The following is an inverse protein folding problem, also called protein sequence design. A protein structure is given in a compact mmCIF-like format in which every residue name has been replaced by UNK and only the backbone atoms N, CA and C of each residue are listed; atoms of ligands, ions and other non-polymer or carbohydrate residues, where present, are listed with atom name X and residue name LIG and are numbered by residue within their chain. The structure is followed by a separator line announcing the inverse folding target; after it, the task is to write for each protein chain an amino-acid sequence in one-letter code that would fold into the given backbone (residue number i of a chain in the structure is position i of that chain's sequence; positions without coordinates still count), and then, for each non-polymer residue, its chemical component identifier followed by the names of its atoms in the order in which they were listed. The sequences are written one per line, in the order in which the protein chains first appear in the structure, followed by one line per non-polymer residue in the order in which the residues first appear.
data_IF_575540024507
#
_entry.id   IF_575540024507
#
_cell.length_a   1.000
_cell.length_b   1.000
_cell.length_c   1.000
_cell.angle_alpha   90.00
_cell.angle_beta   90.00
_cell.angle_gamma   90.00
#
_symmetry.space_group_name_H-M   'P 1'
#
loop_
_entity.id
_entity.type
_entity.pdbx_description
1 polymer ?
#
# COMPACT_ATOMS: atom_id res chain seq x y z
N UNK A 1 -6.78 -13.65 -19.71
CA UNK A 1 -5.62 -13.40 -18.81
C UNK A 1 -5.55 -14.76 -18.60
N UNK A 2 -4.24 -15.41 -18.28
CA UNK A 2 -4.02 -16.70 -17.63
C UNK A 2 -4.46 -16.70 -16.26
N UNK A 3 -5.18 -17.74 -15.97
CA UNK A 3 -5.50 -17.83 -14.62
C UNK A 3 -4.46 -17.70 -13.52
N UNK A 4 -5.33 -16.97 -12.45
CA UNK A 4 -4.37 -16.25 -11.38
C UNK A 4 -4.44 -17.07 -10.01
N UNK A 5 -5.64 -17.48 -9.43
CA UNK A 5 -5.94 -18.17 -8.25
C UNK A 5 -5.57 -19.60 -8.68
N UNK A 6 -4.54 -19.62 -7.23
CA UNK A 6 -4.13 -21.38 -7.06
C UNK A 6 -4.93 -21.94 -5.99
N UNK A 7 -5.56 -21.41 -4.96
CA UNK A 7 -5.83 -22.29 -3.57
C UNK A 7 -6.24 -20.69 -3.05
N UNK A 8 -7.54 -20.50 -1.95
CA UNK A 8 -7.77 -19.86 -1.04
C UNK A 8 -8.16 -20.69 0.25
N UNK A 9 -7.77 -20.53 1.25
CA UNK A 9 -7.56 -21.19 2.70
C UNK A 9 -8.41 -20.05 4.20
N UNK A 10 -9.49 -20.32 4.06
CA UNK A 10 -10.24 -19.47 5.53
C UNK A 10 -8.84 -19.76 6.28
N UNK A 11 -8.67 -18.57 7.15
CA UNK A 11 -7.51 -18.81 8.32
C UNK A 11 -8.09 -17.71 9.57
N UNK A 12 -9.03 -17.15 9.09
CA UNK A 12 -9.30 -15.98 10.61
C UNK A 12 -10.45 -15.72 10.84
N UNK A 13 -11.10 -14.72 11.17
CA UNK A 13 -12.35 -14.06 11.11
C UNK A 13 -12.34 -12.84 12.51
N UNK A 14 -12.49 -11.50 12.15
CA UNK A 14 -12.44 -10.42 12.75
C UNK A 14 -13.72 -10.09 13.23
N UNK A 15 -14.51 -9.91 14.41
CA UNK A 15 -15.59 -9.05 14.35
C UNK A 15 -15.05 -7.42 14.63
N UNK A 16 -16.39 -6.54 13.84
CA UNK A 16 -15.86 -5.17 13.79
C UNK A 16 -15.48 -4.56 15.52
N UNK A 17 -15.57 -5.02 16.34
CA UNK A 17 -15.60 -4.77 17.75
C UNK A 17 -14.36 -4.96 18.13
N UNK A 18 -13.53 -6.47 17.88
CA UNK A 18 -12.31 -6.22 17.56
C UNK A 18 -11.29 -5.97 17.07
N UNK A 19 -11.62 -5.38 15.81
CA UNK A 19 -11.12 -4.32 14.79
C UNK A 19 -10.92 -2.68 15.61
N UNK A 20 -12.04 -2.68 16.08
CA UNK A 20 -12.41 -0.91 16.71
C UNK A 20 -11.33 -0.77 17.44
N UNK A 21 -11.54 -2.24 18.27
CA UNK A 21 -10.20 -2.24 19.59
C UNK A 21 -9.03 -1.80 19.20
N UNK A 22 -8.39 -2.76 18.21
CA UNK A 22 -7.10 -2.86 17.73
C UNK A 22 -7.20 -1.43 17.00
N UNK A 23 -7.55 -0.95 15.95
CA UNK A 23 -7.79 0.10 15.29
C UNK A 23 -7.93 1.81 16.61
N UNK A 24 -8.11 1.80 17.52
CA UNK A 24 -8.60 2.70 18.43
C UNK A 24 -9.76 3.45 17.47
N UNK A 25 -10.38 3.53 17.15
CA UNK A 25 -11.79 3.96 16.14
C UNK A 25 -13.03 2.82 15.34
N UNK A 26 -13.76 3.25 15.57
CA UNK A 26 -15.11 2.46 14.96
C UNK A 26 -14.78 2.18 13.76
N UNK A 27 -14.96 0.70 13.68
CA UNK A 27 -15.06 0.14 11.95
C UNK A 27 -16.57 -0.58 11.63
N UNK A 28 -16.78 -0.19 10.53
CA UNK A 28 -18.20 -0.93 9.85
C UNK A 28 -18.72 -2.14 10.31
N UNK A 29 -17.39 -2.91 9.89
CA UNK A 29 -17.37 -4.34 9.03
C UNK A 29 -16.63 -5.26 10.15
N UNK A 30 -16.99 -6.52 10.61
CA UNK A 30 -15.92 -7.53 10.15
C UNK A 30 -15.56 -8.45 9.27
N UNK A 31 -14.47 -8.62 9.32
CA UNK A 31 -13.30 -9.62 8.10
C UNK A 31 -13.36 -10.86 8.60
N UNK A 32 -13.60 -10.99 7.15
CA UNK A 32 -12.89 -12.83 7.33
C UNK A 32 -11.74 -12.82 6.50
N UNK A 33 -10.25 -13.40 6.67
CA UNK A 33 -9.03 -13.80 6.75
C UNK A 33 -9.15 -15.43 5.39
N UNK A 34 -8.41 -14.92 4.36
CA UNK A 34 -7.93 -15.85 3.68
C UNK A 34 -6.09 -16.15 3.68
N UNK A 35 -5.98 -16.88 3.15
CA UNK A 35 -4.70 -16.88 2.98
C UNK A 35 -4.85 -17.56 1.10
N UNK A 36 -4.13 -16.48 0.07
CA UNK A 36 -4.62 -17.45 -1.26
C UNK A 36 -2.82 -17.62 -1.79
N UNK A 37 -3.10 -18.37 -2.62
CA UNK A 37 -1.68 -18.78 -3.42
C UNK A 37 -2.42 -18.53 -4.79
N UNK A 38 -1.66 -18.47 -5.33
CA UNK A 38 -1.50 -17.51 -6.95
C UNK A 38 -0.19 -17.71 -7.48
N UNK A 39 -0.27 -17.71 -8.66
CA UNK A 39 0.28 -17.41 -9.76
C UNK A 39 0.88 -16.16 -10.37
N UNK A 40 1.98 -16.31 -10.08
CA UNK A 40 3.26 -15.11 -10.50
C UNK A 40 4.21 -14.93 -11.43
N UNK A 41 5.48 -14.18 -11.21
CA UNK A 41 6.60 -14.61 -11.96
C UNK A 41 8.02 -14.18 -10.97
N UNK A 42 8.81 -14.80 -10.28
CA UNK A 42 9.68 -14.69 -10.26
C UNK A 42 10.94 -13.32 -11.10
N UNK A 43 11.69 -13.43 -10.14
CA UNK A 43 13.25 -12.65 -10.65
C UNK A 43 13.33 -12.89 -12.10
N UNK A 44 12.79 -13.86 -12.86
CA UNK A 44 13.73 -14.17 -14.10
C UNK A 44 12.50 -14.24 -15.03
N UNK A 45 11.21 -13.54 -14.43
CA UNK A 45 9.92 -13.65 -15.44
C UNK A 45 9.66 -15.13 -15.19
N UNK A 46 10.22 -16.48 -14.44
CA UNK A 46 9.42 -17.40 -15.14
C UNK A 46 8.33 -17.72 -14.13
N UNK A 47 7.17 -18.52 -14.26
CA UNK A 47 5.98 -18.75 -13.67
C UNK A 47 6.61 -19.31 -12.32
N UNK A 48 5.72 -18.71 -11.13
CA UNK A 48 5.96 -19.13 -9.63
C UNK A 48 4.88 -19.35 -9.04
N UNK A 49 5.11 -19.46 -7.95
CA UNK A 49 3.58 -19.62 -6.88
C UNK A 49 4.09 -18.53 -5.61
N UNK A 50 3.59 -17.66 -5.38
CA UNK A 50 2.96 -17.12 -4.18
C UNK A 50 1.84 -17.21 -3.78
N UNK A 51 2.09 -16.93 -2.07
CA UNK A 51 1.04 -16.67 -1.07
C UNK A 51 0.68 -14.76 -0.72
N UNK A 52 -0.50 -14.72 -0.07
CA UNK A 52 -0.57 -13.55 0.37
C UNK A 52 -1.85 -13.55 1.44
N UNK A 53 -2.63 -12.48 1.39
CA UNK A 53 -3.51 -11.95 2.46
C UNK A 53 -4.59 -11.84 1.61
N UNK A 54 -5.76 -12.08 2.07
CA UNK A 54 -7.24 -11.46 1.60
C UNK A 54 -7.79 -11.29 2.87
N UNK A 55 -8.53 -10.27 2.66
CA UNK A 55 -8.94 -9.34 3.93
C UNK A 55 -10.78 -9.52 3.61
N UNK A 56 -11.71 -9.86 3.48
CA UNK A 56 -13.13 -9.31 2.91
C UNK A 56 -13.62 -9.12 4.37
N UNK A 57 -14.59 -7.85 3.51
CA UNK A 57 -15.65 -7.52 4.52
C UNK A 57 -16.93 -8.50 4.60
N UNK A 58 -17.11 -8.82 6.19
CA UNK A 58 -18.62 -9.43 5.98
C UNK A 58 -20.06 -8.84 6.05
N UNK A 59 -20.35 -9.09 4.96
CA UNK A 59 -21.28 -8.34 4.23
C UNK A 59 -21.47 -8.98 2.38
N UNK A 60 -22.05 -9.62 2.17
CA UNK A 60 -22.43 -10.23 1.10
C UNK A 60 -23.79 -9.58 0.39
N UNK A 61 -23.90 -8.77 0.61
CA UNK A 61 -25.22 -7.37 0.02
C UNK A 61 -24.59 -6.29 -0.66
N UNK A 62 -23.21 -6.18 -0.14
CA UNK A 62 -22.37 -4.90 -0.83
C UNK A 62 -21.02 -5.36 -1.71
N UNK A 63 -20.96 -4.92 -2.86
CA UNK A 63 -20.20 -4.30 -3.59
C UNK A 63 -18.69 -3.69 -3.12
N UNK A 64 -17.67 -3.86 -2.92
CA UNK A 64 -16.65 -3.45 -2.13
C UNK A 64 -15.20 -2.46 -3.18
N UNK A 65 -15.08 -1.92 -3.29
CA UNK A 65 -13.88 -1.74 -3.68
C UNK A 65 -12.46 -2.34 -3.42
N UNK A 66 -11.24 -2.76 -4.11
CA UNK A 66 -10.40 -3.29 -4.10
C UNK A 66 -9.25 -2.67 -3.63
N UNK A 67 -8.42 -2.74 -2.46
CA UNK A 67 -7.52 -2.41 -2.06
C UNK A 67 -5.76 -3.26 -2.30
N UNK A 68 -5.16 -2.34 -2.72
CA UNK A 68 -3.79 -3.33 -3.08
C UNK A 68 -2.54 -2.83 -1.70
N UNK A 69 -2.62 -3.22 -1.00
CA UNK A 69 -1.89 -3.07 0.09
C UNK A 69 -0.24 -3.64 0.09
N UNK A 70 0.40 -2.97 0.36
CA UNK A 70 1.75 -3.86 0.18
C UNK A 70 2.58 -3.20 1.48
N UNK A 71 3.27 -4.55 2.27
CA UNK A 71 3.80 -4.38 3.61
C UNK A 71 5.10 -3.80 3.96
N UNK A 72 5.49 -3.50 4.72
CA UNK A 72 7.22 -3.05 4.76
C UNK A 72 7.45 -4.32 5.03
N UNK A 73 9.15 -4.49 5.65
CA UNK A 73 9.76 -4.92 5.57
C UNK A 73 9.82 -5.59 6.90
N UNK A 74 10.10 -7.26 6.53
CA UNK A 74 9.92 -7.91 8.04
C UNK A 74 10.79 -8.63 8.47
N UNK A 75 10.71 -9.71 9.41
CA UNK A 75 11.78 -10.36 9.95
C UNK A 75 12.31 -11.24 9.05
N UNK A 76 11.53 -11.94 8.49
CA UNK A 76 12.21 -13.41 7.60
C UNK A 76 10.74 -14.29 7.00
N UNK A 77 10.86 -15.01 6.14
CA UNK A 77 9.67 -15.74 5.32
C UNK A 77 8.34 -15.87 6.33
N UNK A 78 8.42 -16.33 7.29
CA UNK A 78 7.26 -16.42 8.31
C UNK A 78 6.64 -15.31 8.48
N UNK A 79 7.24 -13.99 8.68
CA UNK A 79 6.74 -12.74 9.11
C UNK A 79 5.83 -11.95 7.92
N UNK A 80 5.30 -12.81 7.32
CA UNK A 80 4.52 -11.93 6.40
C UNK A 80 2.79 -12.09 6.44
N UNK A 81 1.94 -11.00 6.12
CA UNK A 81 0.44 -10.98 5.99
C UNK A 81 -0.17 -12.21 6.11
N UNK A 82 -0.16 -12.91 5.33
CA UNK A 82 -0.60 -14.93 5.17
C UNK A 82 -0.33 -15.48 6.65
N UNK A 83 0.43 -15.63 7.16
CA UNK A 83 0.53 -16.04 8.91
C UNK A 83 -0.10 -15.23 9.68
N UNK A 84 -0.55 -13.98 9.68
CA UNK A 84 -1.14 -12.91 10.39
C UNK A 84 0.51 -12.99 11.13
N UNK A 85 1.29 -12.70 11.09
CA UNK A 85 2.53 -12.54 11.90
C UNK A 85 2.87 -10.80 11.13
N UNK A 86 3.72 -10.49 10.34
CA UNK A 86 3.90 -9.07 9.87
C UNK A 86 2.85 -8.56 9.01
N UNK A 87 2.94 -7.22 8.92
CA UNK A 87 2.39 -6.69 7.75
C UNK A 87 0.55 -6.80 7.70
N UNK A 88 -0.15 -7.52 8.52
CA UNK A 88 -1.16 -8.05 8.53
C UNK A 88 -2.56 -6.77 9.28
N UNK A 89 -1.73 -5.91 9.77
CA UNK A 89 -2.87 -5.14 10.82
C UNK A 89 -3.51 -4.06 9.51
N UNK A 90 -2.81 -3.15 9.30
CA UNK A 90 -3.19 -2.28 8.11
C UNK A 90 -4.18 -2.96 7.02
N UNK A 91 -4.22 -4.27 6.56
CA UNK A 91 -4.97 -4.47 5.50
C UNK A 91 -6.49 -5.10 6.03
N UNK A 92 -6.22 -5.57 7.57
CA UNK A 92 -7.48 -6.09 8.65
C UNK A 92 -7.85 -4.67 8.34
N UNK A 93 -7.68 -3.32 9.31
CA UNK A 93 -8.46 -2.44 9.08
C UNK A 93 -8.83 -1.47 7.88
N UNK A 94 -7.68 -1.64 6.81
CA UNK A 94 -9.04 -0.93 6.00
C UNK A 94 -9.85 -1.94 5.20
N UNK A 95 -10.01 -3.04 5.21
CA UNK A 95 -11.13 -4.28 5.02
C UNK A 95 -12.24 -3.90 6.02
N UNK A 96 -11.89 -3.64 7.02
CA UNK A 96 -12.78 -3.03 8.32
C UNK A 96 -13.28 -1.79 7.68
N UNK A 97 -12.93 -0.80 7.36
CA UNK A 97 -13.29 0.47 6.33
C UNK A 97 -14.70 0.20 5.32
N UNK A 98 -14.28 -1.05 4.65
CA UNK A 98 -15.03 -1.42 3.71
C UNK A 98 -13.97 -1.53 2.09
N UNK A 99 -13.07 -2.25 2.33
CA UNK A 99 -12.42 -2.38 1.04
C UNK A 99 -12.19 -4.12 1.25
N UNK A 100 -12.02 -4.77 0.21
CA UNK A 100 -11.77 -6.11 -0.20
C UNK A 100 -9.97 -6.16 -0.37
N UNK A 101 -9.41 -6.19 0.69
CA UNK A 101 -7.53 -5.71 0.76
C UNK A 101 -7.07 -6.85 0.69
N UNK A 102 -5.96 -6.96 -0.55
CA UNK A 102 -4.90 -7.73 -0.64
C UNK A 102 -3.66 -7.04 -0.49
N UNK A 103 -2.95 -7.89 0.40
CA UNK A 103 -1.62 -8.14 0.99
C UNK A 103 -1.09 -9.21 0.21
N UNK A 104 -0.13 -8.78 -0.92
CA UNK A 104 0.98 -10.23 -0.87
C UNK A 104 2.29 -10.13 0.02
N UNK A 105 2.10 -11.64 0.37
CA UNK A 105 3.45 -11.53 0.81
C UNK A 105 5.07 -11.44 0.43
N UNK A 106 4.92 -11.40 -0.81
CA UNK A 106 6.10 -11.04 -1.78
C UNK A 106 6.94 -12.63 -2.65
N UNK A 107 7.47 -12.39 -3.56
CA UNK A 107 8.67 -13.45 -3.90
C UNK A 107 9.41 -13.89 -2.94
N UNK A 108 9.57 -15.06 -2.67
CA UNK A 108 10.51 -15.61 -1.78
C UNK A 108 10.21 -15.55 -0.34
N UNK A 109 8.96 -14.79 0.20
CA UNK A 109 8.65 -14.93 1.25
C UNK A 109 7.21 -15.72 1.23
N UNK A 110 6.63 -16.10 2.76
CA UNK A 110 5.57 -17.01 2.46
C UNK A 110 5.74 -18.11 2.18
N UNK A 111 4.61 -18.76 1.35
CA UNK A 111 4.68 -20.20 0.41
C UNK A 111 5.62 -20.02 -0.93
N UNK A 112 5.88 -18.67 -1.12
CA UNK A 112 7.25 -18.62 -2.25
C UNK A 112 8.40 -18.88 -1.87
N UNK A 113 8.78 -20.32 -2.73
CA UNK A 113 10.55 -20.54 -2.50
C UNK A 113 11.49 -19.60 -3.25
N UNK A 114 12.66 -19.86 -2.36
CA UNK A 114 13.80 -18.93 -3.16
C UNK A 114 13.70 -17.67 -2.00
N UNK A 115 15.10 -16.87 -2.35
CA UNK A 115 15.38 -15.84 -1.85
C UNK A 115 14.71 -14.96 -2.24
N UNK A 116 13.84 -13.50 -1.18
CA UNK A 116 13.45 -12.39 -1.54
C UNK A 116 13.86 -11.44 -2.05
N UNK A 117 14.02 -11.48 -3.23
CA UNK A 117 14.20 -10.22 -4.39
C UNK A 117 14.16 -8.61 -4.04
N UNK A 118 14.54 -8.08 -2.43
CA UNK A 118 14.26 -7.17 -1.69
C UNK A 118 14.28 -5.66 -2.57
N UNK A 119 13.16 -5.21 -2.29
CA UNK A 119 12.69 -3.96 -3.22
C UNK A 119 13.05 -4.13 -4.69
N UNK A 120 12.83 -5.38 -5.24
CA UNK A 120 12.81 -5.54 -6.46
C UNK A 120 11.83 -4.84 -7.43
N UNK A 121 11.26 -3.95 -8.04
CA UNK A 121 10.31 -3.34 -8.28
C UNK A 121 9.39 -4.40 -9.41
N UNK A 122 9.80 -5.17 -10.05
CA UNK A 122 8.91 -6.12 -10.97
C UNK A 122 8.16 -6.93 -10.50
N UNK A 123 8.93 -8.10 -9.42
CA UNK A 123 8.51 -8.71 -8.56
C UNK A 123 7.75 -8.28 -7.98
N UNK A 124 7.57 -7.52 -6.77
CA UNK A 124 7.09 -6.30 -5.85
C UNK A 124 5.65 -6.12 -6.41
N UNK A 125 5.69 -5.45 -7.87
CA UNK A 125 4.76 -4.79 -9.00
C UNK A 125 4.08 -6.21 -9.09
N UNK A 126 4.57 -7.65 -9.66
CA UNK A 126 3.85 -8.91 -9.99
C UNK A 126 2.97 -9.23 -9.22
N UNK A 127 3.70 -9.59 -7.87
CA UNK A 127 3.71 -10.23 -6.75
C UNK A 127 2.09 -9.47 -6.33
N UNK A 128 1.80 -7.92 -6.02
CA UNK A 128 0.56 -7.74 -5.83
C UNK A 128 -0.70 -7.66 -6.88
N UNK A 129 -0.14 -7.33 -8.34
CA UNK A 129 -1.25 -7.33 -8.80
C UNK A 129 -1.84 -8.27 -9.21
N UNK A 130 -0.83 -9.60 -9.20
CA UNK A 130 -1.21 -11.00 -9.63
C UNK A 130 -2.32 -11.62 -8.09
N UNK A 131 -1.99 -11.29 -7.25
CA UNK A 131 -2.92 -11.37 -5.85
C UNK A 131 -4.43 -10.61 -5.86
N UNK A 132 -4.17 -9.41 -6.82
CA UNK A 132 -5.52 -8.74 -7.67
C UNK A 132 -6.07 -9.07 -7.96
N UNK A 133 -6.04 -9.92 -9.17
CA UNK A 133 -6.47 -10.88 -9.96
C UNK A 133 -7.08 -11.88 -9.07
N UNK A 134 -6.20 -12.65 -8.97
CA UNK A 134 -6.78 -14.05 -8.12
C UNK A 134 -7.76 -13.91 -7.02
N UNK A 135 -7.87 -12.70 -5.85
CA UNK A 135 -8.93 -12.33 -5.34
C UNK A 135 -10.48 -11.95 -5.92
N UNK A 136 -9.63 -10.81 -7.64
CA UNK A 136 -11.54 -11.47 -8.34
C UNK A 136 -11.76 -12.32 -9.27
N UNK A 137 -11.03 -13.70 -9.07
CA UNK A 137 -11.54 -14.71 -9.31
C UNK A 137 -12.03 -15.52 -8.65
N UNK A 138 -11.33 -15.38 -7.28
CA UNK A 138 -12.18 -15.85 -6.25
C UNK A 138 -13.64 -15.52 -6.27
N UNK A 139 -13.75 -13.86 -6.13
CA UNK A 139 -14.79 -13.38 -6.27
C UNK A 139 -16.25 -13.69 -7.09
N UNK A 140 -15.60 -14.54 -8.06
CA UNK A 140 -16.38 -15.21 -9.24
C UNK A 140 -16.85 -16.58 -9.26
N UNK A 141 -15.83 -17.39 -7.91
CA UNK A 141 -15.76 -18.81 -8.35
C UNK A 141 -17.09 -19.22 -6.91
N UNK A 142 -18.52 -19.70 -7.64
CA UNK A 142 -18.66 -20.75 -6.35
C UNK A 142 -18.59 -21.56 -5.02
N UNK A 143 -17.12 -22.41 -5.21
CA UNK A 143 -16.25 -22.48 -4.00
C UNK A 143 -16.19 -22.23 -2.87
N UNK A 144 -16.71 -21.06 -2.89
CA UNK A 144 -15.69 -19.67 -2.07
C UNK A 144 -16.95 -19.03 -1.40
N UNK A 145 -17.06 -18.52 0.11
CA UNK A 145 -18.13 -17.99 0.33
C UNK A 145 -18.38 -16.69 -0.38
N UNK A 146 -19.98 -16.31 -0.73
CA UNK A 146 -19.97 -15.14 -1.84
C UNK A 146 -19.49 -13.60 -1.36
N UNK A 147 -18.60 -13.17 -1.86
CA UNK A 147 -18.45 -11.59 -1.67
C UNK A 147 -18.36 -10.92 -2.99
N UNK A 148 -18.54 -9.54 -3.31
CA UNK A 148 -18.50 -8.88 -4.35
C UNK A 148 -17.33 -7.62 -3.96
N UNK A 149 -16.50 -7.20 -5.67
CA UNK A 149 -15.58 -6.52 -5.33
C UNK A 149 -16.30 -5.21 -6.57
N UNK A 150 -16.30 -4.32 -6.94
CA UNK A 150 -16.29 -3.22 -7.85
C UNK A 150 -14.30 -2.79 -8.72
N UNK A 151 -14.90 -2.52 -9.82
CA UNK A 151 -13.76 -2.07 -10.27
C UNK A 151 -12.53 -1.12 -9.99
N UNK A 152 -13.35 -0.57 -8.63
CA UNK A 152 -12.07 0.85 -8.25
C UNK A 152 -11.09 -0.12 -7.36
N UNK A 153 -10.47 0.79 -7.51
CA UNK A 153 -8.88 0.36 -6.91
C UNK A 153 -7.94 1.61 -6.12
N UNK A 154 -8.08 0.39 -5.22
CA UNK A 154 -6.98 1.88 -4.29
C UNK A 154 -5.57 1.31 -3.98
N UNK A 155 -4.58 1.99 -4.17
CA UNK A 155 -2.99 1.39 -4.22
C UNK A 155 -2.10 2.48 -3.02
N UNK A 156 -2.24 1.03 -1.83
CA UNK A 156 -0.98 2.03 -1.27
C UNK A 156 0.25 0.75 -0.46
N UNK A 157 1.23 1.44 0.65
CA UNK A 157 2.01 0.56 1.03
C UNK A 157 3.27 1.55 2.35
N UNK A 158 3.71 1.01 2.93
CA UNK A 158 4.33 1.57 3.75
C UNK A 158 5.78 0.93 3.97
N UNK A 159 7.16 1.84 3.81
CA UNK A 159 8.28 1.64 3.59
C UNK A 159 8.67 0.71 2.46
N UNK A 160 9.24 -0.08 2.59
CA UNK A 160 9.17 -1.06 1.47
C UNK A 160 8.19 -1.46 0.93
N UNK A 161 6.48 -1.74 1.37
CA UNK A 161 5.45 -1.35 0.52
C UNK A 161 5.19 0.06 0.38
N UNK A 162 6.12 0.91 0.71
CA UNK A 162 5.80 1.98 -0.26
C UNK A 162 6.16 2.35 -1.62
N UNK A 163 7.87 1.69 -1.46
CA UNK A 163 7.92 1.02 -3.02
C UNK A 163 7.38 -0.19 -3.66
N UNK A 164 7.41 -1.05 -3.13
CA UNK A 164 6.41 -2.05 -4.09
C UNK A 164 4.87 -1.62 -4.38
N UNK A 165 4.35 -0.24 -3.69
CA UNK A 165 3.31 -0.13 -4.14
C UNK A 165 3.10 0.87 -5.25
N UNK A 166 4.08 1.67 -5.41
CA UNK A 166 5.26 2.49 -6.27
C UNK A 166 5.03 1.73 -7.83
N UNK A 167 5.91 0.56 -7.49
CA UNK A 167 5.85 -0.11 -8.73
C UNK A 167 4.78 -0.98 -9.61
N UNK A 168 3.87 -1.13 -8.53
CA UNK A 168 2.74 -1.69 -9.04
C UNK A 168 1.47 -0.83 -9.28
N UNK A 169 1.46 0.65 -8.90
CA UNK A 169 1.16 1.59 -9.23
C UNK A 169 1.26 2.04 -11.03
N UNK A 170 2.82 1.98 -10.82
CA UNK A 170 3.59 2.06 -12.91
C UNK A 170 3.02 1.27 -13.79
N UNK A 171 2.87 -0.03 -12.91
CA UNK A 171 2.86 -0.93 -13.43
C UNK A 171 0.77 -1.48 -14.24
N UNK A 172 0.58 -0.81 -13.44
CA UNK A 172 -1.32 -0.85 -13.18
C UNK A 172 -1.56 0.06 -14.36
N UNK A 173 -0.93 1.35 -14.40
CA UNK A 173 -1.57 2.48 -15.48
C UNK A 173 -0.44 2.02 -16.82
N UNK A 174 0.51 1.29 -16.66
CA UNK A 174 1.57 0.94 -18.00
C UNK A 174 0.97 0.02 -18.98
N UNK A 175 0.69 -1.21 -18.28
CA UNK A 175 0.80 -2.38 -18.46
C UNK A 175 -0.67 -3.24 -18.51
N UNK A 176 -1.18 -2.63 -17.60
CA UNK A 176 -2.64 -3.02 -17.65
C UNK A 176 -4.35 -1.76 -17.76
N UNK A 177 -4.13 -1.34 -18.45
CA UNK A 177 -4.62 0.03 -18.56
C UNK A 177 -5.99 -0.23 -19.10
N UNK A 178 -6.67 0.17 -17.72
CA UNK A 178 -8.63 -0.02 -18.08
C UNK A 178 -8.81 -1.44 -17.13
N UNK A 179 -8.33 -2.44 -16.51
CA UNK A 179 -8.36 -3.49 -16.09
C UNK A 179 -9.11 -3.12 -14.38
N UNK A 180 -8.53 -1.65 -14.36
CA UNK A 180 -8.91 -1.22 -12.89
C UNK A 180 -9.48 -0.06 -13.12
N UNK A 181 -10.24 0.73 -12.16
CA UNK A 181 -10.34 1.99 -11.85
C UNK A 181 -9.87 2.96 -10.59
N UNK A 182 -8.67 2.97 -10.80
CA UNK A 182 -7.62 3.70 -9.62
C UNK A 182 -8.23 4.91 -9.49
N UNK A 183 -8.64 4.88 -7.86
CA UNK A 183 -9.01 6.05 -7.85
C UNK A 183 -8.02 7.28 -6.46
N UNK A 184 -7.22 6.12 -6.27
CA UNK A 184 -5.86 6.56 -5.85
C UNK A 184 -4.92 6.14 -5.16
N UNK A 185 -3.98 6.77 -5.37
CA UNK A 185 -2.30 6.18 -4.62
C UNK A 185 -2.33 6.54 -3.44
N UNK A 186 -1.37 5.87 -2.46
CA UNK A 186 -1.40 6.70 -0.95
C UNK A 186 0.62 5.79 -1.12
N UNK A 187 1.37 6.14 -1.49
CA UNK A 187 2.78 5.73 -0.90
C UNK A 187 3.34 6.91 0.36
N UNK A 188 3.50 5.50 1.02
CA UNK A 188 3.89 6.34 2.46
C UNK A 188 5.89 5.77 2.72
N UNK A 189 6.71 6.68 2.90
CA UNK A 189 7.85 6.33 3.02
C UNK A 189 8.79 5.67 2.81
N UNK A 190 8.23 5.33 1.18
CA UNK A 190 8.95 4.44 0.68
C UNK A 190 10.25 4.97 -0.21
N UNK A 191 11.54 3.89 -0.06
CA UNK A 191 13.02 4.26 -0.94
C UNK A 191 12.56 4.03 -3.03
N UNK A 192 11.97 5.34 -3.29
CA UNK A 192 11.41 5.30 -4.41
C UNK A 192 12.91 5.17 -5.39
N UNK A 193 14.08 6.51 -4.53
CA UNK A 193 15.21 6.42 -5.43
C UNK A 193 16.08 5.47 -4.95
N UNK A 194 16.71 4.25 -5.10
CA UNK A 194 17.29 3.45 -4.24
C UNK A 194 18.96 3.75 -4.67
N UNK A 195 18.71 4.16 -6.30
CA UNK A 195 20.55 4.35 -6.55
C UNK A 195 20.79 5.64 -6.09
N UNK A 196 19.84 6.76 -5.89
CA UNK A 196 20.78 7.90 -5.45
C UNK A 196 20.78 8.43 -3.86
N UNK A 197 19.15 8.89 -3.42
CA UNK A 197 19.06 9.14 -2.18
C UNK A 197 19.42 7.92 -1.26
N UNK A 198 18.91 7.07 -1.71
CA UNK A 198 19.06 5.87 -0.48
C UNK A 198 20.65 5.43 -0.64
N UNK A 199 21.41 5.34 -1.65
CA UNK A 199 23.08 5.18 -1.26
C UNK A 199 23.38 6.04 -0.52
N UNK A 200 23.28 7.36 -0.89
CA UNK A 200 24.01 8.83 -0.08
C UNK A 200 23.65 8.70 1.59
N UNK A 201 22.29 8.27 1.74
CA UNK A 201 21.45 8.14 2.78
C UNK A 201 22.35 7.20 3.52
N UNK A 202 22.29 5.91 3.23
CA UNK A 202 22.52 5.05 4.02
C UNK A 202 24.45 4.46 4.05
N UNK A 203 25.42 4.93 2.98
CA UNK A 203 26.45 4.95 2.56
C UNK A 203 26.70 6.27 2.91
N UNK A 204 26.75 7.34 3.25
CA UNK A 204 27.24 8.51 3.90
C UNK A 204 27.85 8.47 5.23
N UNK A 205 28.26 9.34 5.58
CA UNK A 205 29.28 9.63 6.64
C UNK A 205 28.45 9.65 8.35
N UNK A 206 26.95 9.52 8.20
CA UNK A 206 26.24 9.77 9.47
C UNK A 206 25.47 8.41 8.92
N UNK A 207 25.56 7.77 10.65
CA UNK A 207 25.32 6.22 11.66
C UNK A 207 23.66 6.17 10.67
N UNK A 208 23.69 5.09 10.17
CA UNK A 208 22.36 4.38 9.56
C UNK A 208 22.05 2.91 10.62
N UNK A 209 21.09 2.89 11.25
CA UNK A 209 21.22 2.05 12.40
C UNK A 209 20.47 0.19 11.44
N UNK A 210 19.63 0.42 10.18
CA UNK A 210 19.18 -0.95 9.66
C UNK A 210 20.30 -1.17 8.87
N UNK A 211 21.22 -1.31 9.39
CA UNK A 211 22.66 -2.21 7.93
C UNK A 211 21.91 -3.32 7.25
N UNK A 212 21.28 -4.38 8.14
CA UNK A 212 20.40 -5.50 7.29
C UNK A 212 19.63 -5.17 6.39
N UNK A 213 19.25 -3.84 6.00
CA UNK A 213 18.66 -3.33 4.67
C UNK A 213 19.71 -3.62 3.39
N UNK A 214 21.09 -3.37 3.59
CA UNK A 214 21.99 -3.32 2.79
C UNK A 214 22.82 -5.15 2.31
N UNK A 215 22.48 -5.65 3.12
CA UNK A 215 22.84 -7.53 3.31
C UNK A 215 21.13 -7.73 2.57
N UNK A 216 20.42 -7.54 2.62
CA UNK A 216 19.50 -7.87 1.87
C UNK A 216 19.08 -7.73 0.75
N UNK A 217 19.22 -6.26 -0.20
CA UNK A 217 19.58 -5.66 -1.21
C UNK A 217 20.38 -6.42 -2.04
N UNK A 218 21.24 -6.57 -1.33
CA UNK A 218 22.75 -7.60 -2.05
C UNK A 218 22.10 -9.21 -2.26
N UNK A 219 21.80 -9.60 -1.32
CA UNK A 219 21.41 -11.11 -1.69
C UNK A 219 19.91 -11.21 -2.56
N UNK A 220 19.10 -10.29 -2.57
CA UNK A 220 18.11 -10.15 -3.49
C UNK A 220 18.39 -9.76 -4.99
N UNK A 221 19.33 -8.59 -5.31
CA UNK A 221 19.96 -8.47 -6.31
C UNK A 221 20.72 -9.51 -7.07
N UNK A 222 21.34 -10.40 -6.31
CA UNK A 222 22.13 -11.57 -7.13
C UNK A 222 21.51 -12.46 -7.23
N UNK A 223 19.79 -12.35 -6.80
CA UNK A 223 19.50 -13.39 -7.17
C UNK A 223 18.55 -13.30 -8.28
N UNK A 224 18.18 -11.89 -8.61
CA UNK A 224 17.29 -10.99 -9.69
C UNK A 224 17.94 -10.97 -10.95
N UNK A 225 19.51 -10.70 -10.90
CA UNK A 225 19.80 -9.80 -11.71
C UNK A 225 21.26 -10.99 -12.05
N UNK A 226 21.32 -12.41 -12.47
CA UNK A 226 22.26 -13.14 -12.42
C UNK A 226 23.14 -13.09 -13.80
N UNK A 227 22.81 -12.50 -14.74
CA UNK A 227 23.49 -12.26 -15.80
C UNK A 227 24.54 -11.13 -15.62
N UNK A 228 24.08 -9.96 -14.51
CA UNK A 228 24.68 -8.90 -14.90
C UNK A 228 25.69 -8.84 -13.67
N UNK A 229 25.42 -9.77 -12.23
CA UNK A 229 26.12 -9.79 -11.25
C UNK A 229 26.43 -11.33 -11.60
N UNK A 230 26.94 -11.76 -12.12
CA UNK A 230 27.51 -13.12 -12.23
C UNK A 230 28.76 -13.47 -11.44
N UNK A 231 29.71 -12.34 -11.40
CA UNK A 231 31.25 -12.30 -10.77
C UNK A 231 30.93 -12.03 -9.09
N UNK A 232 29.64 -11.34 -9.02
CA UNK A 232 29.55 -11.32 -7.73
C UNK A 232 28.87 -12.32 -6.57
N UNK A 233 30.35 -12.21 -5.27
CA UNK A 233 29.00 -13.22 -4.33
C UNK A 233 29.44 -12.48 -3.13
N UNK A 234 29.25 -12.83 -1.35
CA UNK A 234 28.85 -12.14 -0.64
C UNK A 234 30.35 -11.57 0.10
N UNK A 235 31.38 -12.60 -0.69
CA UNK A 235 32.70 -12.90 -0.51
C UNK A 235 33.75 -11.79 -0.89
N UNK A 236 32.79 -11.25 -2.19
CA UNK A 236 33.29 -10.08 -2.84
C UNK A 236 32.84 -8.62 -2.97
N UNK A 237 31.59 -8.65 -1.95
CA UNK A 237 30.68 -7.60 -1.17
C UNK A 237 31.21 -7.47 -0.13
N UNK A 238 31.10 -8.08 0.50
CA UNK A 238 30.99 -7.78 2.83
C UNK A 238 32.56 -8.29 2.74
N UNK A 239 32.88 -7.22 4.10
CA UNK A 239 34.16 -7.39 4.58
C UNK A 239 34.09 -9.06 4.89
N UNK A 240 35.12 -9.89 5.60
CA UNK A 240 34.75 -11.12 6.00
C UNK A 240 34.13 -11.55 7.30
N UNK A 241 34.54 -10.28 8.20
CA UNK A 241 33.76 -10.38 9.32
C UNK A 241 32.35 -10.12 9.90
N UNK A 242 31.82 -9.99 8.92
CA UNK A 242 30.11 -9.70 8.63
C UNK A 242 29.51 -11.13 7.74
N UNK A 243 30.23 -12.11 6.78
CA UNK A 243 29.93 -12.66 5.76
C UNK A 243 29.32 -13.91 7.12
N UNK A 244 29.36 -14.46 7.93
CA UNK A 244 28.82 -15.84 8.94
C UNK A 244 27.68 -15.48 9.33
N UNK A 245 27.53 -14.26 9.62
CA UNK A 245 26.01 -13.30 9.86
C UNK A 245 25.08 -13.28 8.79
N UNK A 246 25.81 -12.50 7.63
CA UNK A 246 24.84 -12.52 6.37
C UNK A 246 24.59 -13.93 5.60
N UNK A 247 25.54 -14.82 5.66
CA UNK A 247 25.26 -16.37 5.36
C UNK A 247 23.93 -17.12 6.47
N UNK A 248 24.16 -16.82 7.56
CA UNK A 248 23.05 -17.03 8.30
C UNK A 248 21.55 -16.51 8.21
N UNK A 249 21.59 -15.33 7.99
CA UNK A 249 20.77 -15.02 7.27
C UNK A 249 20.12 -15.26 6.19
N UNK A 250 20.56 -15.28 5.04
CA UNK A 250 20.52 -16.11 4.04
C UNK A 250 19.71 -17.64 3.82
N UNK A 251 20.33 -17.81 4.78
CA UNK A 251 20.38 -19.73 5.10
C UNK A 251 19.10 -19.59 5.93
N UNK A 252 18.22 -18.36 6.38
CA UNK A 252 17.19 -18.53 7.10
C UNK A 252 17.36 -19.21 8.61
N UNK A 253 18.67 -19.37 8.97
CA UNK A 253 19.33 -19.29 10.55
C UNK A 253 19.26 -18.69 11.59
N UNK A 254 18.73 -17.44 11.21
CA UNK A 254 18.35 -15.75 12.14
C UNK A 254 17.82 -15.05 11.19
N UNK A 255 16.70 -14.40 11.53
CA UNK A 255 16.16 -13.06 11.18
C UNK A 255 16.56 -11.98 11.24
N UNK A 256 15.78 -10.81 10.09
CA UNK A 256 16.71 -10.04 9.75
C UNK A 256 16.78 -9.10 11.46
N UNK A 257 16.25 -9.05 12.16
CA UNK A 257 16.64 -8.22 13.56
C UNK A 257 17.34 -8.73 13.91
N UNK A 258 17.90 -9.84 14.48
CA UNK A 258 18.90 -10.36 14.71
C UNK A 258 20.22 -10.22 14.00
N UNK A 259 20.42 -10.34 12.81
CA UNK A 259 21.33 -10.02 11.64
C UNK A 259 21.74 -8.56 11.82
N UNK A 260 20.54 -7.35 11.89
CA UNK A 260 20.70 -6.06 12.45
C UNK A 260 21.90 -5.97 13.62
N UNK A 261 21.18 -6.38 14.54
CA UNK A 261 21.87 -6.34 15.86
C UNK A 261 23.01 -7.13 16.10
N UNK A 262 23.50 -7.70 15.42
CA UNK A 262 24.53 -8.38 15.42
C UNK A 262 25.95 -7.84 14.39
N UNK A 263 25.43 -7.32 13.45
CA UNK A 263 26.38 -5.99 12.30
C UNK A 263 26.77 -4.93 13.07
N UNK A 264 25.24 -4.19 13.68
CA UNK A 264 25.39 -3.35 14.67
C UNK A 264 26.00 -2.85 15.76
N UNK A 265 25.98 -4.14 16.95
CA UNK A 265 27.50 -4.60 17.84
C UNK A 265 28.85 -4.37 17.50
N UNK A 266 29.07 -5.31 16.11
CA UNK A 266 30.18 -5.27 16.00
C UNK A 266 30.59 -3.67 15.41
N UNK A 267 29.74 -2.96 14.18
CA UNK A 267 30.42 -1.63 13.92
C UNK A 267 30.60 -0.91 15.08
N UNK A 268 29.60 -0.58 16.14
CA UNK A 268 29.91 0.35 16.99
C UNK A 268 31.15 -0.49 18.09
N UNK A 269 31.46 -1.32 18.20
CA UNK A 269 32.53 -2.05 18.98
C UNK A 269 34.25 -1.49 17.87
N UNK A 270 33.87 -1.59 16.90
CA UNK A 270 35.43 -1.36 15.61
C UNK A 270 35.41 0.27 15.22
N UNK A 271 34.20 0.81 15.04
CA UNK A 271 34.58 2.17 14.53
C UNK A 271 33.58 2.94 15.79
N UNK A 272 33.00 2.68 16.50
CA UNK A 272 32.29 3.58 18.05
C UNK A 272 31.43 4.16 17.11
N UNK A 273 30.45 3.67 15.82
CA UNK A 273 29.82 3.99 15.25
C UNK A 273 28.93 3.20 14.17
N UNK A 274 27.65 3.36 13.84
CA UNK A 274 26.92 2.22 12.79
C UNK A 274 26.90 3.06 11.48
N UNK A 275 28.40 3.16 10.70
CA UNK A 275 28.71 3.65 9.83
C UNK A 275 28.42 2.22 8.48
N UNK A 276 26.81 2.03 7.77
CA UNK A 276 26.65 1.35 6.90
C UNK A 276 28.05 0.87 6.03
N UNK A 277 28.37 1.55 5.20
CA UNK A 277 29.22 1.66 4.53
C UNK A 277 30.73 0.58 4.94
N UNK A 278 30.75 0.62 6.34
CA UNK A 278 31.85 0.03 6.73
C UNK A 278 32.24 -1.53 6.75
N UNK A 279 30.65 -2.06 6.01
CA UNK A 279 30.71 -3.65 6.11
C UNK A 279 30.64 -3.71 4.78
N UNK A 280 30.80 -3.19 3.46
CA UNK A 280 31.45 -3.06 2.16
C UNK A 280 32.87 -3.15 2.38
N UNK A 281 33.78 -3.95 1.47
CA UNK A 281 34.91 -4.20 0.56
C UNK A 281 35.02 -2.66 0.11
N UNK A 282 36.27 -1.91 0.69
CA UNK A 282 36.64 -0.53 0.33
C UNK A 282 36.44 -0.41 -1.56
N UNK A 283 36.79 -1.30 -2.75
CA UNK A 283 36.35 -1.53 -4.14
C UNK A 283 35.71 -1.28 -4.12
N UNK A 284 34.78 -1.83 -3.36
CA UNK A 284 33.46 -1.93 -3.80
C UNK A 284 32.12 -0.64 -3.61
N UNK A 285 33.01 -0.37 -2.33
CA UNK A 285 32.11 0.98 -1.82
C UNK A 285 32.81 2.53 -3.28
N UNK A 286 33.84 2.08 -2.82
CA UNK A 286 34.75 2.97 -4.06
C UNK A 286 33.91 3.13 -5.40
N UNK A 287 33.82 1.78 -5.92
CA UNK A 287 32.47 2.07 -7.53
C UNK A 287 31.30 1.90 -7.33
N UNK A 288 30.95 1.55 -6.12
CA UNK A 288 29.65 2.18 -6.00
C UNK A 288 29.33 3.55 -5.77
N UNK A 289 30.04 4.54 -5.10
CA UNK A 289 29.96 6.07 -4.98
C UNK A 289 30.39 6.58 -6.30
N UNK A 290 31.27 6.24 -7.15
CA UNK A 290 32.32 6.67 -8.03
C UNK A 290 32.00 6.09 -9.55
N UNK A 291 31.17 5.26 -9.71
CA UNK A 291 31.12 4.52 -11.38
C UNK A 291 29.74 4.45 -11.25
N UNK A 292 28.99 4.84 -12.07
CA UNK A 292 27.45 4.78 -12.58
C UNK A 292 27.14 3.67 -13.63
N UNK A 293 28.11 2.99 -14.27
CA UNK A 293 28.19 1.58 -15.25
C UNK A 293 28.35 0.39 -14.37
N UNK A 294 28.72 0.36 -12.76
CA UNK A 294 29.08 -0.16 -12.03
C UNK A 294 28.00 -1.51 -12.10
N UNK A 295 28.32 -2.65 -12.09
CA UNK A 295 26.98 -3.24 -12.25
C UNK A 295 26.09 -3.48 -11.24
N UNK A 296 26.31 -3.37 -10.11
CA UNK A 296 25.53 -3.08 -8.64
C UNK A 296 24.87 -1.57 -8.64
N UNK A 297 25.32 -0.44 -8.84
CA UNK A 297 24.56 0.57 -9.57
C UNK A 297 23.44 0.42 -10.41
N UNK A 298 23.58 -0.43 -11.81
CA UNK A 298 23.18 -0.78 -13.04
C UNK A 298 21.38 -1.36 -12.01
N UNK A 299 22.02 -2.08 -11.37
CA UNK A 299 21.18 -3.09 -10.92
C UNK A 299 19.85 -2.26 -9.71
N UNK A 300 20.50 -1.10 -9.14
CA UNK A 300 20.04 -0.46 -8.27
C UNK A 300 19.19 0.62 -9.23
N UNK A 301 19.70 1.45 -10.14
CA UNK A 301 18.73 1.99 -11.27
C UNK A 301 17.63 1.95 -11.62
N UNK A 302 17.71 0.10 -12.18
CA UNK A 302 16.41 -0.58 -12.77
C UNK A 302 15.85 -0.46 -11.71
N UNK A 303 15.88 -0.36 -10.47
CA UNK A 303 14.35 -0.81 -9.65
C UNK A 303 14.47 1.28 -8.79
N UNK A 304 14.62 2.11 -9.36
CA UNK A 304 14.25 3.20 -9.17
C UNK A 304 12.71 3.38 -9.80
N UNK A 305 11.84 4.05 -8.80
CA UNK A 305 10.20 3.76 -9.27
C UNK A 305 9.81 5.10 -9.40
N UNK A 306 10.61 6.48 -9.32
CA UNK A 306 9.70 7.40 -9.04
C UNK A 306 9.77 8.15 -10.44
N UNK A 307 10.89 7.71 -11.60
CA UNK A 307 10.78 8.54 -12.78
C UNK A 307 9.76 7.71 -13.77
N UNK A 308 8.17 8.46 -13.60
CA UNK A 308 6.97 8.80 -14.68
C UNK A 308 6.03 9.28 -14.46
N UNK A 309 5.00 9.33 -14.63
CA UNK A 309 3.69 10.39 -14.56
C UNK A 309 2.29 9.45 -14.28
N UNK A 310 2.28 9.26 -13.17
CA UNK A 310 0.61 8.55 -12.69
C UNK A 310 -0.34 9.89 -13.22
N UNK A 311 -1.64 9.19 -13.82
CA UNK A 311 -2.55 9.50 -14.20
C UNK A 311 -3.48 9.77 -13.13
N UNK A 312 -3.80 8.86 -12.33
CA UNK A 312 -4.49 9.32 -11.10
C UNK A 312 -3.88 9.64 -9.94
N UNK A 313 -5.01 10.26 -9.07
CA UNK A 313 -4.77 10.37 -8.10
C UNK A 313 -3.47 10.36 -6.76
N UNK A 314 -2.39 11.09 -6.89
CA UNK A 314 -1.19 10.42 -5.86
C UNK A 314 -0.87 11.23 -4.74
N UNK A 315 -1.24 10.32 -3.48
CA UNK A 315 -0.14 11.19 -2.18
C UNK A 315 0.71 10.54 -1.93
N UNK A 316 1.69 11.26 -1.34
CA UNK A 316 3.32 10.74 -1.10
C UNK A 316 3.14 11.24 0.24
N UNK A 317 3.30 10.04 1.13
CA UNK A 317 3.16 10.37 2.70
C UNK A 317 4.73 10.86 3.04
N UNK A 318 5.36 11.45 4.43
CA UNK A 318 7.00 11.20 4.83
C UNK A 318 6.79 11.87 5.93
N UNK A 319 7.74 11.67 6.71
CA UNK A 319 8.38 12.67 7.69
C UNK A 319 9.57 12.73 7.38
N UNK A 320 10.12 14.32 8.23
CA UNK A 320 11.44 14.68 8.32
C UNK A 320 12.54 14.01 9.13
N UNK A 321 11.98 13.33 10.03
CA UNK A 321 12.37 12.83 10.93
C UNK A 321 12.66 11.41 11.01
N UNK A 322 12.30 10.54 10.24
CA UNK A 322 12.81 9.31 9.27
C UNK A 322 14.56 8.94 9.57
N UNK A 323 14.25 8.16 10.13
CA UNK A 323 15.61 7.41 10.11
C UNK A 323 16.13 6.23 9.33
N UNK A 324 15.56 5.25 8.58
CA UNK A 324 15.90 4.48 7.84
C UNK A 324 15.39 4.82 6.60
N UNK A 325 14.48 5.50 5.89
CA UNK A 325 14.28 5.79 4.52
C UNK A 325 14.28 7.27 4.36
N UNK A 326 15.37 8.04 3.73
CA UNK A 326 15.08 9.34 3.64
C UNK A 326 14.00 10.05 3.23
N UNK A 327 13.69 11.17 3.91
CA UNK A 327 12.39 11.22 3.30
C UNK A 327 12.37 12.37 2.19
N UNK A 328 13.46 12.74 1.30
CA UNK A 328 14.06 13.22 0.27
C UNK A 328 13.46 12.12 -1.15
N UNK A 329 13.23 11.31 -0.67
CA UNK A 329 12.58 9.77 -2.07
C UNK A 329 11.12 10.84 -2.15
N UNK A 330 10.49 11.32 -1.27
CA UNK A 330 8.88 11.34 -1.50
C UNK A 330 9.23 12.69 -2.00
N UNK A 331 9.88 13.64 -1.72
CA UNK A 331 10.21 15.23 -2.85
C UNK A 331 10.28 15.11 -3.79
N UNK A 332 11.69 14.43 -4.35
CA UNK A 332 12.10 14.08 -5.54
C UNK A 332 11.10 13.30 -6.35
N UNK A 333 10.28 12.11 -6.05
CA UNK A 333 9.05 11.71 -6.47
C UNK A 333 8.20 12.64 -6.83
N UNK A 334 8.15 13.44 -5.89
CA UNK A 334 6.13 14.49 -6.55
C UNK A 334 7.13 15.27 -7.59
N UNK A 335 8.14 15.58 -7.46
CA UNK A 335 9.19 17.05 -8.19
C UNK A 335 9.14 16.24 -9.59
N UNK A 336 9.73 15.12 -9.73
CA UNK A 336 9.74 14.22 -10.96
C UNK A 336 8.71 14.01 -11.72
N UNK A 337 7.81 12.96 -10.95
CA UNK A 337 6.11 12.98 -11.73
C UNK A 337 5.75 14.14 -11.80
N UNK A 338 5.89 15.20 -11.36
CA UNK A 338 5.01 16.56 -11.90
C UNK A 338 5.87 17.17 -13.09
N UNK A 339 6.95 16.76 -13.16
CA UNK A 339 7.51 17.42 -14.24
C UNK A 339 7.55 16.65 -15.54
N UNK A 340 7.57 15.31 -15.30
CA UNK A 340 6.73 14.30 -16.51
C UNK A 340 5.38 14.32 -16.75
N UNK A 341 4.41 15.37 -16.23
CA UNK A 341 3.53 15.62 -16.85
C UNK A 341 2.09 15.21 -15.66
N UNK A 342 2.50 14.80 -14.61
CA UNK A 342 1.35 14.27 -13.54
C UNK A 342 0.30 14.96 -12.95
N UNK A 343 -0.79 14.87 -13.15
CA UNK A 343 -1.59 15.83 -13.27
C UNK A 343 -2.04 16.25 -11.44
N UNK A 344 -2.16 15.28 -10.60
CA UNK A 344 -2.36 15.35 -9.29
C UNK A 344 -1.36 14.46 -8.38
N UNK A 345 -0.31 14.95 -8.32
CA UNK A 345 0.60 14.51 -7.38
C UNK A 345 1.15 15.30 -6.33
N UNK A 346 1.32 14.75 -4.94
CA UNK A 346 1.41 15.46 -3.58
C UNK A 346 2.35 14.99 -2.88
N UNK A 347 3.45 15.81 -2.35
CA UNK A 347 4.14 14.83 -0.92
C UNK A 347 3.86 15.83 0.49
N UNK A 348 3.39 14.72 1.35
CA UNK A 348 2.41 15.17 2.49
C UNK A 348 3.53 15.01 3.58
N UNK A 349 3.92 16.12 4.19
CA UNK A 349 4.55 15.47 5.86
C UNK A 349 3.49 15.41 6.80
N UNK A 350 4.17 14.34 7.36
CA UNK A 350 3.03 14.33 8.48
C UNK A 350 3.49 14.33 10.05
N UNK A 351 4.84 14.89 9.99
CA UNK A 351 5.37 15.10 11.66
C UNK A 351 5.81 16.79 11.64
N UNK A 352 4.74 17.71 11.87
CA UNK A 352 4.29 18.89 11.93
C UNK A 352 4.83 19.31 12.90
N UNK A 353 4.92 18.64 13.77
CA UNK A 353 5.30 19.65 15.46
C UNK A 353 6.22 18.70 15.82
N UNK A 354 6.70 17.67 15.64
CA UNK A 354 8.33 16.79 16.37
C UNK A 354 8.17 15.67 15.19
N UNK A 355 9.54 15.93 14.65
CA UNK A 355 10.13 14.97 14.23
C UNK A 355 9.83 13.51 14.30
N UNK A 356 9.51 12.82 13.66
CA UNK A 356 8.80 11.32 13.89
C UNK A 356 9.64 10.35 13.08
N UNK A 357 10.30 9.70 13.58
CA UNK A 357 11.13 8.44 13.23
C UNK A 357 10.40 7.62 12.20
N UNK A 358 10.99 6.43 11.65
CA UNK A 358 10.29 5.68 10.73
C UNK A 358 9.69 4.68 11.57
N UNK A 359 9.60 4.17 12.25
CA UNK A 359 8.43 3.57 12.92
C UNK A 359 7.33 4.18 13.25
N UNK A 360 7.79 5.81 14.18
CA UNK A 360 6.79 6.56 14.56
C UNK A 360 5.54 7.12 13.26
N UNK A 361 6.50 7.46 12.06
CA UNK A 361 6.01 7.94 10.64
C UNK A 361 4.35 7.22 10.29
N UNK A 362 4.19 5.75 10.81
CA UNK A 362 3.14 4.54 10.37
C UNK A 362 2.19 5.28 10.69
N UNK A 363 1.70 5.23 12.29
CA UNK A 363 0.36 5.86 12.23
C UNK A 363 0.00 7.20 11.94
N UNK A 364 0.59 8.66 11.27
CA UNK A 364 0.38 9.69 10.99
C UNK A 364 -0.24 9.09 9.67
N UNK A 365 0.78 8.33 8.79
CA UNK A 365 0.66 8.35 7.73
C UNK A 365 -0.76 7.39 7.38
N UNK A 366 -0.61 6.04 7.76
CA UNK A 366 -1.64 5.52 7.75
C UNK A 366 -3.09 6.18 7.79
N UNK A 367 -3.53 6.46 9.32
CA UNK A 367 -4.29 7.31 9.48
C UNK A 367 -4.86 8.22 8.38
N UNK A 368 -4.09 9.14 7.62
CA UNK A 368 -4.12 9.99 6.36
C UNK A 368 -4.61 9.24 5.34
N UNK A 369 -4.19 8.01 4.97
CA UNK A 369 -4.61 7.23 4.33
C UNK A 369 -5.89 6.51 4.13
N UNK A 370 -6.46 5.99 5.64
CA UNK A 370 -7.80 5.68 5.75
C UNK A 370 -8.64 7.00 5.50
N UNK A 371 -8.52 8.39 5.81
CA UNK A 371 -9.16 9.80 5.45
C UNK A 371 -9.30 9.57 4.13
N UNK A 372 -8.20 9.58 3.23
CA UNK A 372 -7.86 10.19 2.17
C UNK A 372 -8.63 8.62 1.08
N UNK A 373 -8.63 8.02 1.01
CA UNK A 373 -9.39 6.82 0.30
C UNK A 373 -10.68 6.52 0.68
N UNK A 374 -11.39 6.71 2.54
CA UNK A 374 -12.40 7.01 2.73
C UNK A 374 -13.38 8.36 2.01
N UNK A 375 -13.01 9.08 1.39
CA UNK A 375 -13.32 10.15 0.82
C UNK A 375 -13.66 9.71 -0.43
N UNK A 376 -13.24 8.80 -1.32
CA UNK A 376 -13.50 8.77 -2.19
C UNK A 376 -14.17 7.35 -2.60
N UNK A 377 -13.88 6.68 -1.41
CA UNK A 377 -14.46 4.73 -1.84
C UNK A 377 -15.99 5.15 -2.02
N UNK A 378 -16.38 4.26 -2.96
CA UNK A 378 -17.51 3.88 -3.75
C UNK A 378 -17.90 2.44 -3.00
N UNK A 379 -19.09 2.78 -2.23
CA UNK A 379 -19.73 1.33 -2.28
C UNK A 379 -21.25 1.17 -2.93
N UNK A 380 -21.19 0.00 -3.44
CA UNK A 380 -22.73 -0.53 -4.02
C UNK A 380 -23.49 -1.81 -3.31
N UNK A 381 -24.15 -1.27 -3.07
CA UNK A 381 -25.11 -2.13 -2.57
C UNK A 381 -25.90 -3.59 -3.41
N UNK A 382 -26.27 -4.38 -3.14
CA UNK A 382 -26.36 -5.30 -4.25
C UNK A 382 -27.72 -5.51 -3.99
N UNK A 383 -28.45 -5.15 -3.88
CA UNK A 383 -29.55 -4.80 -3.87
C UNK A 383 -30.86 -3.72 -4.61
N UNK A 384 -30.67 -4.18 -5.82
CA UNK A 384 -30.72 -3.95 -7.06
C UNK A 384 -30.32 -3.31 -7.76
N UNK A 385 -30.13 -3.22 -9.08
CA UNK A 385 -29.20 -2.33 -10.05
C UNK A 385 -29.80 -0.88 -9.26
N UNK A 386 -28.94 -0.57 -8.65
CA UNK A 386 -29.22 1.08 -8.47
C UNK A 386 -28.65 1.56 -9.15
N UNK A 387 -29.32 1.92 -10.11
CA UNK A 387 -28.63 3.02 -11.50
C UNK A 387 -28.94 4.89 -10.27
N UNK A 388 -27.46 5.04 -9.77
CA UNK A 388 -27.22 5.80 -9.37
C UNK A 388 -27.41 6.97 -10.74
N UNK A 389 -28.56 8.15 -10.31
CA UNK A 389 -28.51 8.65 -11.24
C UNK A 389 -27.15 10.00 -11.49
N UNK A 390 -26.47 9.54 -12.37
CA UNK A 390 -25.61 10.75 -12.44
C UNK A 390 -26.00 12.48 -12.72
N UNK A 391 -26.98 12.54 -13.16
CA UNK A 391 -27.49 14.00 -13.31
C UNK A 391 -27.68 14.66 -12.00
N UNK A 392 -27.83 13.73 -11.26
CA UNK A 392 -27.89 14.30 -9.61
C UNK A 392 -26.90 14.84 -9.10
N UNK A 393 -26.50 16.03 -8.19
CA UNK A 393 -25.34 16.43 -8.14
C UNK A 393 -25.75 16.44 -6.04
N UNK A 394 -24.86 16.04 -5.55
CA UNK A 394 -24.69 16.35 -3.54
C UNK A 394 -23.17 17.37 -3.42
N UNK A 395 -23.08 18.07 -3.00
CA UNK A 395 -22.07 19.29 -3.19
C UNK A 395 -21.56 19.56 -1.81
N UNK A 396 -20.91 19.67 -0.85
CA UNK A 396 -21.18 20.11 0.74
C UNK A 396 -19.69 21.00 0.45
N UNK A 397 -19.60 22.55 0.88
CA UNK A 397 -18.69 23.54 0.56
C UNK A 397 -19.06 24.49 1.96
N UNK A 398 -18.02 24.72 3.21
CA UNK A 398 -18.32 25.71 3.80
C UNK A 398 -19.24 25.73 4.83
N UNK A 399 -20.20 24.43 5.25
CA UNK A 399 -21.02 24.34 5.81
C UNK A 399 -22.66 23.97 5.36
N UNK A 400 -22.51 24.29 3.99
CA UNK A 400 -23.44 24.32 3.21
C UNK A 400 -23.44 23.17 1.94
N UNK A 401 -24.70 22.56 2.04
CA UNK A 401 -25.06 21.38 1.74
C UNK A 401 -26.07 22.23 -0.03
N UNK A 402 -25.45 21.57 -0.83
CA UNK A 402 -25.95 22.17 -2.34
C UNK A 402 -26.61 20.84 -3.29
N UNK A 403 -27.85 20.59 -3.45
CA UNK A 403 -28.15 19.58 -4.15
C UNK A 403 -28.84 20.23 -5.54
N UNK A 404 -28.38 19.58 -6.39
CA UNK A 404 -28.76 19.64 -7.98
C UNK A 404 -29.89 18.45 -8.50
N UNK A 405 -30.88 18.43 -8.24
CA UNK A 405 -31.68 17.49 -8.50
C UNK A 405 -32.65 17.67 -9.55
N UNK A 406 -32.61 16.50 -10.60
CA UNK A 406 -32.72 17.11 -12.18
C UNK A 406 -34.95 17.49 -12.22
N UNK A 407 -35.03 18.22 -13.03
CA UNK A 407 -36.94 18.25 -12.49
C UNK A 407 -37.62 16.93 -12.77
N UNK A 408 -36.94 16.00 -13.85
CA UNK A 408 -37.59 14.99 -13.94
C UNK A 408 -38.07 14.12 -12.67
N UNK A 409 -37.78 14.58 -11.17
CA UNK A 409 -37.66 14.23 -10.10
C UNK A 409 -38.88 14.56 -9.25
N UNK A 410 -39.55 15.91 -10.12
CA UNK A 410 -40.47 16.74 -9.66
C UNK A 410 -41.92 16.04 -9.35
N UNK A 411 -42.10 14.87 -9.18
CA UNK A 411 -43.45 14.27 -9.42
C UNK A 411 -43.04 12.90 -8.20
N UNK A 412 -41.64 12.73 -7.51
CA UNK A 412 -41.29 11.95 -6.72
C UNK A 412 -41.01 12.54 -5.10
N UNK A 413 -41.66 11.51 -4.34
CA UNK A 413 -41.47 11.95 -2.69
C UNK A 413 -39.83 11.66 -2.65
N UNK A 414 -38.94 12.52 -2.26
CA UNK A 414 -37.19 12.84 -2.41
C UNK A 414 -37.29 12.95 -1.10
N UNK A 415 -36.56 12.15 -0.42
CA UNK A 415 -35.69 12.19 1.05
C UNK A 415 -34.12 12.15 0.91
N UNK A 416 -33.46 13.25 1.73
CA UNK A 416 -32.04 13.11 2.11
C UNK A 416 -31.86 12.86 3.20
N UNK A 417 -31.08 12.02 3.33
CA UNK A 417 -30.70 10.93 4.46
C UNK A 417 -29.13 11.20 4.48
N UNK A 418 -28.95 11.66 6.01
CA UNK A 418 -27.53 11.58 6.65
C UNK A 418 -27.07 10.45 7.55
N UNK A 419 -25.79 10.14 7.35
CA UNK A 419 -25.48 9.25 8.03
C UNK A 419 -23.61 9.30 8.49
N UNK A 420 -23.81 8.81 9.89
CA UNK A 420 -22.47 8.33 10.50
C UNK A 420 -21.63 7.22 9.92
N UNK A 421 -20.11 7.05 9.63
CA UNK A 421 -19.57 5.95 9.01
C UNK A 421 -20.01 4.35 9.57
N UNK A 422 -20.47 4.99 10.66
CA UNK A 422 -20.70 3.23 11.45
C UNK A 422 -22.44 3.35 11.00
N UNK A 423 -22.97 3.55 9.94
CA UNK A 423 -24.64 3.68 9.51
C UNK A 423 -25.73 4.21 10.25
N UNK A 424 -25.38 4.92 11.27
CA UNK A 424 -26.37 5.81 12.39
C UNK A 424 -26.81 6.53 11.51
N UNK A 425 -28.15 6.71 11.78
CA UNK A 425 -28.84 7.96 11.09
C UNK A 425 -28.80 9.19 11.72
N UNK A 426 -28.28 10.10 10.94
CA UNK A 426 -28.34 11.51 11.98
C UNK A 426 -28.88 12.21 11.97
N UNK A 427 -29.70 12.52 10.66
CA UNK A 427 -30.80 13.03 10.26
C UNK A 427 -31.25 12.82 8.92
N UNK A 428 -32.69 13.09 8.94
CA UNK A 428 -33.84 12.78 7.53
C UNK A 428 -34.53 13.97 7.17
N UNK A 429 -34.62 14.23 5.85
CA UNK A 429 -35.68 15.18 5.63
C UNK A 429 -36.35 15.15 4.36
N UNK A 430 -37.06 15.79 4.11
CA UNK A 430 -37.90 16.07 2.53
C UNK A 430 -36.91 17.23 1.71
N UNK A 431 -36.84 16.50 0.52
CA UNK A 431 -36.36 17.98 -0.75
C UNK A 431 -37.13 18.22 -1.46
N UNK A 432 -36.59 18.98 -2.39
CA UNK A 432 -37.45 19.17 -4.12
C UNK A 432 -36.60 19.22 -5.01
N UNK A 433 -37.37 19.01 -6.13
CA UNK A 433 -36.39 18.95 -7.79
C UNK A 433 -35.89 19.93 -7.91
N UNK A 434 -34.58 20.43 -8.10
CA UNK A 434 -34.35 21.38 -8.42
C UNK A 434 -32.93 21.58 -7.94
N UNK A 435 -32.17 22.62 -8.37
CA UNK A 435 -30.95 23.21 -7.12
C UNK A 435 -31.65 24.06 -5.82
N UNK A 436 -30.82 23.39 -4.84
CA UNK A 436 -31.08 24.03 -3.49
C UNK A 436 -29.93 23.90 -2.90
N UNK A 437 -30.07 24.88 -1.85
CA UNK A 437 -28.99 25.37 -0.63
C UNK A 437 -29.64 24.90 0.69
N UNK A 438 -28.51 24.28 1.48
CA UNK A 438 -29.32 23.70 2.52
C UNK A 438 -27.98 23.97 3.52
N UNK A 439 -28.20 24.75 4.87
CA UNK A 439 -27.39 24.95 5.73
C UNK A 439 -27.12 23.47 6.83
N UNK A 440 -26.25 22.68 6.98
CA UNK A 440 -25.71 21.71 7.87
C UNK A 440 -24.98 21.97 8.83
N UNK A 441 -25.60 22.06 10.03
CA UNK A 441 -25.12 22.28 11.42
C UNK A 441 -24.55 20.85 11.51
N UNK A 442 -23.28 20.52 11.72
CA UNK A 442 -22.47 18.98 12.28
C UNK A 442 -22.10 19.26 13.44
N UNK A 443 -22.06 18.86 14.14
CA UNK A 443 -20.85 19.77 15.59
C UNK A 443 -19.74 18.85 15.59
N UNK A 444 -19.60 18.39 14.95
CA UNK A 444 -17.91 17.70 14.90
C UNK A 444 -17.40 17.44 13.42
N UNK A 445 -16.16 17.58 13.49
CA UNK A 445 -14.88 16.94 12.31
C UNK A 445 -15.54 15.61 12.15
N UNK A 446 -16.20 15.13 11.38
CA UNK A 446 -16.38 13.64 11.11
C UNK A 446 -16.61 13.41 9.67
N UNK A 447 -16.38 12.42 9.11
CA UNK A 447 -17.35 11.92 7.97
C UNK A 447 -18.61 11.30 8.10
N UNK A 448 -19.23 11.72 7.25
CA UNK A 448 -21.03 11.50 7.20
C UNK A 448 -21.22 11.51 5.55
N UNK A 449 -22.15 10.27 5.37
CA UNK A 449 -22.62 9.76 3.64
C UNK A 449 -23.98 10.50 3.87
N UNK A 450 -24.20 11.43 2.67
CA UNK A 450 -25.01 12.03 2.84
C UNK A 450 -25.83 10.80 1.53
N UNK A 451 -26.81 10.51 1.54
CA UNK A 451 -28.06 9.86 0.45
C UNK A 451 -29.23 10.19 0.24
N UNK A 452 -29.49 10.44 -1.04
CA UNK A 452 -30.74 10.95 -1.57
C UNK A 452 -31.30 9.77 -2.50
N UNK A 453 -33.00 9.59 -1.38
CA UNK A 453 -33.99 8.84 -2.25
C UNK A 453 -35.00 9.41 -3.03
N UNK A 454 -35.28 8.79 -3.75
CA UNK A 454 -36.59 8.91 -4.62
C UNK A 454 -37.59 8.12 -4.81
N UNK A 455 -38.80 8.02 -3.74
CA UNK A 455 -40.05 7.42 -4.03
C UNK A 455 -39.21 6.19 -3.00
N UNK A 456 -38.69 6.46 -1.92
CA UNK A 456 -37.74 5.02 -1.51
C UNK A 456 -36.39 4.12 -1.69
N UNK A 457 -36.61 4.61 -3.11
CA UNK A 457 -35.23 4.19 -3.83
C UNK A 457 -34.37 5.31 -4.14
N UNK A 458 -32.67 4.86 -3.28
CA UNK A 458 -31.58 5.36 -3.69
C UNK A 458 -31.25 5.86 -4.64
N UNK A 459 -30.88 7.01 -5.01
CA UNK A 459 -30.78 7.69 -6.04
C UNK A 459 -29.17 8.11 -6.49
N UNK A 460 -28.64 8.91 -5.42
CA UNK A 460 -27.49 9.49 -5.23
C UNK A 460 -27.10 9.28 -3.67
N UNK A 461 -25.38 8.88 -4.02
CA UNK A 461 -25.03 8.57 -2.63
C UNK A 461 -23.60 9.63 -2.23
N UNK A 462 -23.07 10.42 -1.73
CA UNK A 462 -22.06 11.11 -1.99
C UNK A 462 -21.42 11.21 -0.01
N UNK A 463 -19.98 11.12 0.10
CA UNK A 463 -19.20 11.13 1.48
C UNK A 463 -18.87 12.77 1.79
N UNK A 464 -18.83 12.96 2.75
CA UNK A 464 -18.24 14.63 2.70
C UNK A 464 -17.16 14.69 4.41
N UNK A 465 -16.18 15.00 4.26
CA UNK A 465 -15.52 15.27 5.17
C UNK A 465 -16.01 16.86 5.94
N UNK A 466 -16.62 16.71 7.06
CA UNK A 466 -17.02 18.05 8.19
C UNK A 466 -15.78 18.37 8.46
N UNK A 467 -15.61 19.66 8.69
CA UNK A 467 -14.60 20.43 9.26
C UNK A 467 -15.61 21.08 10.64
#
# INVERSE_FOLDING_TARGET
QAQKLESAQFINSFSSQEISTLAGIPVAYGVDLYKVRYYTSDARGEEHIASGLACIPQDDTVRFPLACYQHGTVDGREDVPSRLAGGYQLPLILSAFGYVTCAADFVGLGDSPGIHPYVHATTQATAGIDLLFAVREMSEDDNYPPFYVTDQLFIGGYSQGGHASMAAHKYLETMYPGEFDIAAAAHMSGPYSISEVMIDFTLGDQPYNTVSYLAWVALGYMEAYPELLDTFTLEKVFKPEYLDDIKAFRDEAIGRGELNSRITNRLMTDYGAVLCREILLEDVLNSILSDPEYPLNQALMDNDVYDWAPQSLTNLYYCEGDDQVSFENAILAANVMTQNGAPNVQALRMDNTFPLNHVQCVSPAATSVVFFWGSMQQLLTSANDIELDDEVGIYYANDLLILDIPVSYSSSDLELKAYSLDGRLISSRPVAAGMSEHLMNLDSESMIVMSLFADGRLIKTQKFFTR
#
